data_IF_461760928163
#
_entry.id   IF_461760928163
#
_cell.length_a   1.000
_cell.length_b   1.000
_cell.length_c   1.000
_cell.angle_alpha   90.00
_cell.angle_beta   90.00
_cell.angle_gamma   90.00
#
_symmetry.space_group_name_H-M   'P 1'
#
loop_
_entity.id
_entity.type
_entity.pdbx_description
1 polymer ?
#
# COMPACT_ATOMS: atom_id res chain seq x y z
N UNK A 1 35.18 4.59 -7.28
CA UNK A 1 33.29 4.56 -7.02
C UNK A 1 33.61 5.80 -5.16
N UNK A 2 33.06 7.07 -5.46
CA UNK A 2 33.64 8.37 -4.31
C UNK A 2 32.12 8.10 -3.37
N UNK A 3 31.93 7.82 -2.42
CA UNK A 3 30.98 8.08 -1.23
C UNK A 3 30.53 9.26 -0.98
N UNK A 4 31.48 9.44 -1.06
CA UNK A 4 31.18 11.49 -0.49
C UNK A 4 30.40 12.47 -1.54
N UNK A 5 30.51 11.48 -2.96
CA UNK A 5 29.18 12.70 -3.80
C UNK A 5 28.05 12.02 -3.91
N UNK A 6 27.59 10.44 -3.29
CA UNK A 6 26.05 10.28 -3.36
C UNK A 6 25.50 10.58 -2.37
N UNK A 7 25.82 11.29 -1.88
CA UNK A 7 25.16 11.86 -0.53
C UNK A 7 24.27 13.21 -1.13
N UNK A 8 24.96 13.75 -2.12
CA UNK A 8 24.63 15.46 -2.70
C UNK A 8 23.62 15.09 -4.06
N UNK A 9 23.37 13.57 -4.21
CA UNK A 9 22.40 13.12 -5.08
C UNK A 9 21.10 12.88 -4.14
N UNK A 10 20.82 14.47 -4.21
CA UNK A 10 19.21 13.97 -2.84
C UNK A 10 18.36 12.80 -3.73
N UNK A 11 17.73 12.52 -2.82
CA UNK A 11 16.53 10.97 -3.16
C UNK A 11 15.84 12.12 -3.93
N UNK A 12 15.87 11.02 -5.32
CA UNK A 12 14.21 11.32 -6.17
C UNK A 12 13.20 10.85 -5.51
N UNK A 13 12.44 12.24 -5.59
CA UNK A 13 10.91 12.19 -4.81
C UNK A 13 9.60 12.82 -5.93
N UNK A 14 9.16 12.06 -6.03
CA UNK A 14 7.74 12.06 -6.88
C UNK A 14 6.15 12.49 -5.81
N UNK A 15 5.40 13.33 -6.19
CA UNK A 15 4.36 13.48 -5.40
C UNK A 15 3.27 13.41 -6.63
N UNK A 16 2.25 12.48 -6.39
CA UNK A 16 1.11 12.18 -7.44
C UNK A 16 -0.14 12.89 -6.33
N UNK A 17 -0.76 13.70 -6.56
CA UNK A 17 -1.43 14.84 -6.01
C UNK A 17 -3.03 13.61 -6.71
N UNK A 18 -4.33 13.79 -5.60
CA UNK A 18 -5.89 13.39 -5.77
C UNK A 18 -6.05 11.68 -6.62
N UNK A 19 -4.75 11.00 -5.58
CA UNK A 19 -5.20 9.44 -6.46
C UNK A 19 -6.16 9.08 -5.94
N UNK A 20 -7.12 8.19 -6.50
CA UNK A 20 -8.22 7.52 -6.25
C UNK A 20 -7.91 6.51 -6.20
N UNK A 21 -8.03 5.66 -4.65
CA UNK A 21 -7.74 4.13 -4.26
C UNK A 21 -9.33 3.05 -4.41
N UNK A 22 -9.80 2.30 -5.21
CA UNK A 22 -10.89 1.52 -5.34
C UNK A 22 -10.93 0.63 -4.38
N UNK A 23 -9.40 0.05 -4.50
CA UNK A 23 -9.02 -1.09 -4.19
C UNK A 23 -9.77 -1.74 -2.62
N UNK A 24 -9.84 -2.96 -1.99
CA UNK A 24 -10.32 -3.18 -0.75
C UNK A 24 -9.24 -4.40 -0.07
N UNK A 25 -8.89 -3.60 1.01
CA UNK A 25 -8.13 -4.59 1.38
C UNK A 25 -8.70 -6.37 2.47
N UNK A 26 -9.86 -6.08 2.22
CA UNK A 26 -10.59 -7.37 2.73
C UNK A 26 -11.79 -7.38 2.06
N UNK A 27 -12.34 -8.49 1.30
CA UNK A 27 -13.87 -8.41 1.37
C UNK A 27 -14.76 -8.61 2.27
N UNK A 28 -14.23 -9.73 3.55
CA UNK A 28 -14.87 -9.89 4.62
C UNK A 28 -13.84 -10.30 5.47
N UNK A 29 -14.38 -10.36 6.96
CA UNK A 29 -14.01 -10.17 7.97
C UNK A 29 -14.64 -10.94 9.14
N UNK A 30 -14.72 -12.03 8.36
CA UNK A 30 -15.25 -13.40 9.63
C UNK A 30 -14.53 -13.72 11.27
N UNK A 31 -15.97 -13.90 12.08
CA UNK A 31 -15.01 -14.52 13.30
C UNK A 31 -14.93 -15.92 13.08
N UNK A 32 -14.05 -16.20 13.07
CA UNK A 32 -13.78 -17.60 12.92
C UNK A 32 -13.80 -18.38 14.37
N UNK A 33 -14.44 -18.79 14.50
CA UNK A 33 -14.25 -20.38 16.05
C UNK A 33 -14.22 -21.71 15.92
N UNK A 34 -13.25 -22.13 16.42
CA UNK A 34 -12.67 -23.45 16.44
C UNK A 34 -12.11 -24.07 17.98
N UNK A 35 -12.28 -25.49 17.95
CA UNK A 35 -12.57 -25.88 18.96
C UNK A 35 -10.52 -27.23 18.81
N UNK A 36 -10.10 -26.99 19.58
CA UNK A 36 -8.79 -27.61 19.63
C UNK A 36 -8.98 -28.08 20.89
N UNK A 37 -8.31 -29.86 20.34
CA UNK A 37 -8.59 -31.04 21.35
C UNK A 37 -7.32 -31.19 21.37
N UNK A 38 -6.60 -31.05 22.37
CA UNK A 38 -5.28 -31.58 22.78
C UNK A 38 -5.50 -32.98 23.78
N UNK A 39 -4.00 -34.32 23.77
CA UNK A 39 -4.51 -35.02 24.85
C UNK A 39 -4.82 -34.86 26.24
N UNK A 40 -4.98 -33.56 26.69
CA UNK A 40 -5.06 -33.03 28.14
C UNK A 40 -5.87 -32.26 27.73
N UNK A 41 -6.11 -30.84 26.71
CA UNK A 41 -6.74 -29.97 27.10
C UNK A 41 -7.31 -29.69 25.99
N UNK A 42 -8.65 -28.93 26.31
CA UNK A 42 -9.29 -28.40 25.13
C UNK A 42 -9.92 -26.64 25.07
N UNK A 43 -9.50 -26.37 24.06
CA UNK A 43 -9.30 -24.65 24.22
C UNK A 43 -10.41 -24.39 22.58
N UNK A 44 -11.29 -23.10 23.16
CA UNK A 44 -11.67 -22.33 21.92
C UNK A 44 -10.63 -21.61 21.37
N UNK A 45 -10.79 -21.13 20.00
CA UNK A 45 -9.87 -20.29 19.63
C UNK A 45 -11.06 -19.31 18.76
N UNK A 46 -11.13 -17.62 19.50
CA UNK A 46 -11.50 -17.31 18.25
C UNK A 46 -10.47 -15.66 17.40
N UNK A 47 -10.71 -16.02 16.47
CA UNK A 47 -9.48 -15.58 15.44
C UNK A 47 -10.61 -14.59 14.61
N UNK A 48 -10.20 -13.33 14.18
CA UNK A 48 -10.56 -12.99 12.51
C UNK A 48 -9.57 -13.15 11.85
N UNK A 49 -9.85 -13.38 11.16
CA UNK A 49 -9.21 -13.76 9.82
C UNK A 49 -9.93 -12.67 8.52
N UNK A 50 -9.37 -11.98 7.78
CA UNK A 50 -9.30 -11.39 6.34
C UNK A 50 -9.55 -12.40 5.32
N UNK A 51 -10.83 -12.59 4.57
CA UNK A 51 -10.40 -13.35 3.33
C UNK A 51 -11.18 -11.88 2.34
N UNK A 52 -10.37 -12.65 1.15
CA UNK A 52 -10.69 -11.47 -0.08
C UNK A 52 -9.89 -10.13 0.25
N UNK A 53 -9.94 -9.42 -0.87
CA UNK A 53 -9.60 -8.56 -1.09
C UNK A 53 -9.55 -8.05 -2.46
N UNK A 54 -9.73 -7.24 -3.25
CA UNK A 54 -9.47 -6.95 -4.66
C UNK A 54 -8.64 -5.80 -4.42
N UNK A 55 -7.38 -6.15 -4.25
CA UNK A 55 -6.22 -5.04 -3.84
C UNK A 55 -5.70 -4.22 -5.22
N UNK A 56 -5.34 -2.72 -5.64
CA UNK A 56 -5.38 -2.06 -6.33
C UNK A 56 -3.82 -2.33 -6.92
N UNK A 57 -3.43 -3.06 -8.02
CA UNK A 57 -2.26 -2.82 -7.90
C UNK A 57 -1.79 -1.34 -8.94
N UNK A 58 -0.90 -0.98 -9.21
CA UNK A 58 -0.54 0.57 -9.64
C UNK A 58 0.63 0.50 -10.50
N UNK A 59 0.85 0.83 -11.54
CA UNK A 59 2.72 0.66 -11.86
C UNK A 59 2.71 2.01 -12.04
N UNK A 60 4.34 2.37 -11.55
CA UNK A 60 5.02 4.00 -11.65
C UNK A 60 4.46 4.34 -13.08
N UNK A 61 4.81 3.83 -14.44
CA UNK A 61 4.53 4.31 -15.81
C UNK A 61 3.33 4.87 -15.61
N UNK A 62 2.06 4.88 -14.93
CA UNK A 62 0.40 5.03 -15.06
C UNK A 62 0.44 6.76 -13.96
N UNK A 63 1.55 6.95 -13.22
CA UNK A 63 1.50 8.37 -12.15
C UNK A 63 2.03 9.22 -12.71
N UNK A 64 1.68 10.23 -12.43
CA UNK A 64 1.99 11.67 -13.03
C UNK A 64 2.17 12.72 -11.70
N UNK A 65 3.32 13.29 -11.42
CA UNK A 65 3.97 14.18 -10.83
C UNK A 65 2.90 15.35 -10.65
N UNK A 66 2.79 15.82 -9.51
CA UNK A 66 1.89 17.18 -9.40
C UNK A 66 2.38 18.09 -10.64
N UNK A 67 3.84 18.27 -11.15
CA UNK A 67 4.49 19.17 -12.20
C UNK A 67 3.91 18.78 -13.71
N UNK A 68 2.95 17.54 -13.92
CA UNK A 68 2.87 16.39 -14.94
C UNK A 68 3.61 16.01 -15.81
N UNK A 69 4.61 15.07 -14.84
CA UNK A 69 5.77 14.41 -15.79
C UNK A 69 5.62 13.17 -15.22
N UNK A 70 5.20 12.34 -16.68
CA UNK A 70 4.56 10.84 -15.74
C UNK A 70 6.24 10.36 -15.11
N UNK A 71 6.09 9.41 -14.08
CA UNK A 71 6.91 8.68 -13.35
C UNK A 71 7.86 7.90 -14.19
N UNK A 72 9.19 7.44 -13.86
CA UNK A 72 9.76 6.11 -14.53
C UNK A 72 9.25 4.71 -14.35
N UNK A 73 9.19 4.00 -15.53
CA UNK A 73 8.92 2.60 -15.06
C UNK A 73 9.57 1.89 -14.09
N UNK A 74 10.63 2.17 -13.73
CA UNK A 74 11.21 1.54 -13.07
C UNK A 74 11.91 2.71 -11.80
N UNK A 75 11.48 2.44 -10.75
CA UNK A 75 11.83 2.86 -9.48
C UNK A 75 13.19 1.91 -8.85
N UNK A 76 14.32 2.47 -8.02
CA UNK A 76 15.37 1.99 -7.58
C UNK A 76 14.76 1.55 -5.96
N UNK A 77 14.06 0.74 -5.10
CA UNK A 77 13.60 0.54 -3.60
C UNK A 77 13.01 1.52 -3.27
N UNK A 78 11.84 1.60 -4.05
CA UNK A 78 10.46 2.92 -3.94
C UNK A 78 10.22 2.64 -2.59
N UNK A 79 10.10 3.81 -1.93
CA UNK A 79 9.24 3.71 -0.80
C UNK A 79 7.66 4.92 -1.04
N UNK A 80 6.40 4.19 -0.97
CA UNK A 80 5.20 4.88 -1.02
C UNK A 80 4.54 5.56 0.23
N UNK A 81 4.51 6.97 0.32
CA UNK A 81 3.86 7.27 1.44
C UNK A 81 2.64 7.71 1.09
N UNK A 82 1.85 7.78 1.70
CA UNK A 82 -0.06 7.57 1.69
C UNK A 82 0.10 9.46 2.51
N UNK A 83 -0.75 10.03 2.06
CA UNK A 83 -1.32 11.62 2.36
C UNK A 83 -3.17 11.10 2.54
N UNK A 84 -4.09 11.08 3.56
CA UNK A 84 -5.19 11.06 3.13
C UNK A 84 -5.47 11.73 3.07
N UNK A 85 -6.79 12.45 2.07
CA UNK A 85 -7.85 13.51 2.05
C UNK A 85 -8.61 13.20 2.36
N UNK A 86 -9.68 12.29 2.25
CA UNK A 86 -10.97 11.93 2.88
C UNK A 86 -10.68 10.98 4.10
N UNK A 87 -12.10 10.31 4.81
CA UNK A 87 -12.07 10.06 5.38
C UNK A 87 -11.77 8.52 5.71
N UNK A 88 -11.65 8.17 4.20
CA UNK A 88 -11.50 6.31 3.59
C UNK A 88 -10.48 5.97 3.91
N UNK A 89 -9.63 5.63 4.99
CA UNK A 89 -8.08 4.92 4.83
C UNK A 89 -7.59 4.25 4.36
N UNK A 90 -6.41 4.18 3.70
CA UNK A 90 -5.68 3.79 2.46
C UNK A 90 -4.28 3.20 3.37
N UNK A 91 -4.24 1.83 2.77
CA UNK A 91 -2.42 1.50 3.06
C UNK A 91 -2.18 0.79 1.75
N UNK A 92 -0.41 1.13 2.14
CA UNK A 92 0.08 -0.02 0.84
C UNK A 92 0.47 -0.97 0.94
N UNK A 93 -0.34 -2.39 0.45
CA UNK A 93 -0.27 -3.71 0.86
C UNK A 93 1.12 -4.11 0.51
N UNK A 94 1.68 -4.86 1.42
CA UNK A 94 2.96 -5.58 1.57
C UNK A 94 4.21 -4.56 0.83
N UNK A 95 5.21 -5.20 0.08
CA UNK A 95 6.15 -4.39 -0.21
C UNK A 95 6.16 -3.87 -1.61
N UNK A 96 6.77 -2.35 -1.89
CA UNK A 96 6.64 -2.04 -3.29
C UNK A 96 7.85 -2.78 -4.01
N UNK A 97 7.63 -2.96 -5.46
CA UNK A 97 8.42 -3.48 -6.09
C UNK A 97 9.18 -2.25 -6.85
N UNK A 98 9.95 -2.82 -7.88
CA UNK A 98 10.73 -1.41 -8.30
C UNK A 98 9.87 -1.05 -9.90
N UNK A 99 8.71 -1.62 -10.09
CA UNK A 99 7.93 -1.33 -10.79
C UNK A 99 6.56 -1.09 -10.19
N UNK A 100 6.23 -1.09 -9.52
CA UNK A 100 4.71 -0.76 -8.94
C UNK A 100 4.72 -0.96 -7.52
N UNK A 101 3.47 -0.87 -6.62
CA UNK A 101 2.96 -1.25 -5.80
C UNK A 101 1.47 -1.36 -5.56
N UNK A 102 1.06 -1.68 -4.57
CA UNK A 102 -0.22 -2.45 -4.34
C UNK A 102 -0.80 -1.29 -3.29
N UNK A 103 -2.18 -1.17 -3.38
CA UNK A 103 -2.76 -0.08 -2.62
C UNK A 103 -4.36 -0.57 -2.43
N UNK A 104 -4.48 -0.39 -1.28
CA UNK A 104 -6.18 -0.71 -0.75
C UNK A 104 -6.59 0.35 0.21
N UNK A 105 -8.26 0.11 0.70
CA UNK A 105 -8.73 0.95 1.39
C UNK A 105 -9.60 -0.16 2.84
N UNK A 106 -9.02 -0.09 3.60
CA UNK A 106 -9.14 -0.42 4.82
C UNK A 106 -10.38 -0.71 4.86
N UNK A 107 -11.46 0.21 5.27
CA UNK A 107 -13.03 0.07 5.47
C UNK A 107 -14.03 -0.54 4.16
N UNK A 108 -14.58 -1.08 4.20
CA UNK A 108 -15.71 -1.63 3.32
C UNK A 108 -16.48 -0.48 3.14
N UNK A 109 -15.84 0.21 2.84
CA UNK A 109 -16.91 2.08 2.35
C UNK A 109 -17.17 2.01 0.93
N UNK A 110 -18.59 1.82 0.64
CA UNK A 110 -18.70 2.68 -0.57
C UNK A 110 -18.13 3.71 -1.55
N UNK A 111 -17.48 4.47 -0.62
CA UNK A 111 -16.57 5.60 -1.42
C UNK A 111 -15.48 4.99 -1.72
N UNK A 112 -14.92 6.12 -2.91
CA UNK A 112 -13.74 5.86 -3.02
C UNK A 112 -12.47 6.65 -1.89
N UNK A 113 -11.08 5.55 -1.26
CA UNK A 113 -10.09 6.48 -0.91
C UNK A 113 -9.61 7.82 -2.19
N UNK A 114 -8.89 8.63 -1.56
CA UNK A 114 -8.60 10.12 -1.79
C UNK A 114 -7.34 10.68 -1.12
N UNK A 115 -6.24 9.91 -2.05
CA UNK A 115 -4.76 10.28 -1.32
C UNK A 115 -3.91 11.08 -2.02
N UNK A 116 -3.02 11.43 -1.56
CA UNK A 116 -1.82 12.27 -2.46
C UNK A 116 -0.31 11.18 -2.11
N UNK A 117 -0.16 10.69 -3.46
CA UNK A 117 1.18 9.95 -3.03
C UNK A 117 2.57 10.37 -2.75
N UNK A 118 3.85 10.24 -2.03
CA UNK A 118 4.77 10.84 -2.00
C UNK A 118 5.34 8.98 -2.21
N UNK A 119 5.93 9.38 -3.35
CA UNK A 119 7.13 8.10 -4.47
C UNK A 119 8.28 8.36 -3.31
N UNK A 120 9.13 7.94 -3.28
CA UNK A 120 10.56 8.48 -3.10
C UNK A 120 11.55 6.73 -3.04
N UNK A 121 12.62 7.41 -4.18
CA UNK A 121 13.40 6.27 -4.67
C UNK A 121 14.38 6.37 -3.42
N UNK A 122 14.86 5.22 -2.41
CA UNK A 122 16.18 4.95 -1.57
C UNK A 122 16.92 4.49 -1.91
N UNK A 123 18.09 5.12 -2.79
CA UNK A 123 19.16 4.75 -3.12
C UNK A 123 20.31 4.16 -1.88
#
# INVERSE_FOLDING_TARGET
>A
MNITLDYLRGRRVWVANNFSVWGEFSAVTPILLWSEAGTTSHRLICARETLGGLEQSVSFSQLYDFRGNQLPQTISNPKVIILQKNEVECLVIGEESSTGFKIAKLSESDQSGSVDLIIVENG
#
